data_IF_600060052205
#
_entry.id   IF_600060052205
#
_cell.length_a   1.000
_cell.length_b   1.000
_cell.length_c   1.000
_cell.angle_alpha   90.00
_cell.angle_beta   90.00
_cell.angle_gamma   90.00
#
_symmetry.space_group_name_H-M   'P 1'
#
loop_
_entity.id
_entity.type
_entity.pdbx_description
1 polymer ?
#
# COMPACT_ATOMS: atom_id res chain seq x y z
N UNK A 1 14.60 18.72 12.12
CA UNK A 1 12.99 17.91 11.75
C UNK A 1 12.82 16.80 11.56
N UNK A 2 11.54 15.57 11.70
CA UNK A 2 11.37 14.96 12.22
C UNK A 2 10.89 14.11 10.41
N UNK A 3 11.11 13.14 10.17
CA UNK A 3 10.81 13.00 9.08
C UNK A 3 9.92 11.68 8.98
N UNK A 4 9.57 11.04 10.52
CA UNK A 4 8.90 9.77 10.40
C UNK A 4 7.62 10.31 11.45
N UNK A 5 6.48 9.89 11.31
CA UNK A 5 5.33 9.87 11.60
C UNK A 5 4.50 8.95 12.52
N UNK A 6 4.54 8.88 13.57
CA UNK A 6 3.84 7.18 13.92
C UNK A 6 2.46 7.49 14.06
N UNK A 7 1.49 6.49 13.18
CA UNK A 7 0.34 6.25 12.83
C UNK A 7 -0.40 4.84 13.25
N UNK A 8 -1.27 4.80 14.17
CA UNK A 8 -1.92 3.77 14.55
C UNK A 8 -2.81 3.40 13.33
N UNK A 9 -2.90 2.11 12.93
CA UNK A 9 -3.96 1.85 11.84
C UNK A 9 -4.53 0.13 12.41
N UNK A 10 -5.78 -0.27 11.96
CA UNK A 10 -6.35 -1.44 12.75
C UNK A 10 -5.99 -2.62 11.39
N UNK A 11 -5.58 -3.31 11.37
CA UNK A 11 -4.91 -4.63 10.20
C UNK A 11 -6.12 -5.81 10.79
N UNK A 12 -6.62 -6.41 9.52
CA UNK A 12 -7.16 -7.67 9.81
C UNK A 12 -6.53 -8.70 10.74
N UNK A 13 -6.72 -9.43 10.84
CA UNK A 13 -5.82 -10.38 11.61
C UNK A 13 -5.10 -11.59 10.97
N UNK A 14 -5.69 -12.00 9.44
CA UNK A 14 -4.58 -12.64 8.31
C UNK A 14 -3.22 -11.76 8.25
N UNK A 15 -3.53 -10.55 8.20
CA UNK A 15 -2.66 -9.40 7.12
C UNK A 15 -1.37 -9.41 8.33
N UNK A 16 -2.32 -9.25 10.01
CA UNK A 16 -1.48 -9.01 11.13
C UNK A 16 -0.58 -10.31 10.95
N UNK A 17 -1.02 -11.28 10.78
CA UNK A 17 -0.48 -12.91 10.94
C UNK A 17 0.75 -12.97 9.80
N UNK A 18 0.40 -11.95 8.71
CA UNK A 18 1.22 -11.83 8.01
C UNK A 18 2.86 -11.41 7.87
N UNK A 19 2.31 -9.80 8.65
CA UNK A 19 3.73 -9.24 9.00
C UNK A 19 4.45 -9.99 10.82
N UNK A 20 3.39 -10.43 11.78
CA UNK A 20 4.69 -11.04 12.61
C UNK A 20 5.04 -12.01 11.69
N UNK A 21 4.62 -12.96 10.89
CA UNK A 21 5.51 -14.05 10.31
C UNK A 21 6.73 -13.97 9.81
N UNK A 22 6.72 -12.61 8.79
CA UNK A 22 7.70 -12.09 8.33
C UNK A 22 8.85 -11.16 9.15
N UNK A 23 8.26 -10.88 10.35
CA UNK A 23 9.64 -10.17 11.29
C UNK A 23 9.79 -11.88 12.40
N UNK A 24 9.32 -12.34 12.60
CA UNK A 24 9.50 -13.74 13.21
C UNK A 24 10.77 -14.63 11.90
N UNK A 25 10.61 -14.22 10.48
CA UNK A 25 11.74 -15.07 9.87
C UNK A 25 13.08 -14.09 9.56
N UNK A 26 12.72 -12.96 10.83
CA UNK A 26 14.40 -12.15 10.75
C UNK A 26 14.29 -11.40 9.21
N UNK A 27 13.62 -11.40 8.49
CA UNK A 27 13.50 -10.38 7.40
C UNK A 27 13.48 -9.25 7.88
N UNK A 28 12.97 -8.78 8.86
CA UNK A 28 12.72 -7.59 9.02
C UNK A 28 12.91 -7.39 10.64
N UNK A 29 13.45 -6.26 11.28
CA UNK A 29 13.54 -6.18 12.71
C UNK A 29 11.94 -5.96 13.63
N UNK A 30 11.29 -5.46 12.86
CA UNK A 30 10.00 -5.01 13.40
C UNK A 30 8.92 -4.97 12.40
N UNK A 31 7.73 -5.00 13.12
CA UNK A 31 6.42 -4.80 12.30
C UNK A 31 6.38 -3.68 11.44
N UNK A 32 6.84 -2.14 12.07
CA UNK A 32 6.65 -1.20 11.21
C UNK A 32 7.38 -1.20 10.16
N UNK A 33 8.39 -1.87 9.55
CA UNK A 33 9.80 -2.04 8.82
C UNK A 33 8.83 -3.21 7.51
N UNK A 34 8.25 -4.01 8.19
CA UNK A 34 7.14 -4.90 7.01
C UNK A 34 6.83 -3.97 6.29
N UNK A 35 5.46 -2.96 7.19
CA UNK A 35 4.59 -2.08 6.62
C UNK A 35 5.25 -1.17 5.79
N UNK A 36 6.49 -0.21 6.41
CA UNK A 36 6.84 0.47 5.72
C UNK A 36 7.87 -0.21 4.14
N UNK A 37 8.36 -1.46 4.37
CA UNK A 37 8.77 -1.38 2.84
C UNK A 37 7.87 -2.01 2.21
N UNK A 38 6.49 -2.83 2.44
CA UNK A 38 5.37 -2.88 1.94
C UNK A 38 5.06 -1.40 1.13
N UNK A 39 4.59 -0.41 1.61
CA UNK A 39 4.25 0.36 1.49
C UNK A 39 5.40 1.06 0.46
N UNK A 40 6.66 0.99 0.58
CA UNK A 40 8.04 1.48 -0.20
C UNK A 40 7.63 0.79 -1.45
N UNK A 41 7.63 -0.64 -1.51
CA UNK A 41 6.85 -1.64 -2.84
C UNK A 41 6.06 -1.38 -3.66
N UNK A 42 4.73 -1.01 -3.06
CA UNK A 42 3.19 -0.23 -3.71
C UNK A 42 3.47 1.17 -3.98
N UNK A 43 4.32 2.41 -3.56
CA UNK A 43 4.66 3.33 -3.93
C UNK A 43 5.42 3.42 -5.07
N UNK A 44 6.52 2.54 -5.38
CA UNK A 44 7.66 2.19 -6.30
C UNK A 44 6.83 1.38 -7.37
N UNK A 45 5.63 0.46 -7.32
CA UNK A 45 5.31 -0.51 -8.24
C UNK A 45 3.77 0.92 -8.74
N UNK A 46 3.68 1.72 -7.91
CA UNK A 46 2.83 2.60 -8.38
C UNK A 46 3.43 3.90 -9.05
N UNK A 47 4.60 4.31 -8.85
CA UNK A 47 5.23 4.68 -10.21
C UNK A 47 5.15 4.36 -11.44
N UNK A 48 5.07 2.78 -11.76
CA UNK A 48 4.98 2.51 -12.50
C UNK A 48 2.82 2.40 -13.44
N UNK A 49 1.98 2.27 -12.48
CA UNK A 49 1.04 2.74 -12.51
C UNK A 49 0.31 3.87 -12.88
N UNK A 50 0.84 4.55 -12.19
CA UNK A 50 0.67 6.38 -12.75
C UNK A 50 0.65 6.66 -14.01
N UNK A 51 1.52 6.06 -14.50
CA UNK A 51 1.91 6.44 -16.25
C UNK A 51 1.01 5.39 -17.07
N UNK A 52 0.61 4.49 -16.46
CA UNK A 52 -0.29 3.33 -16.90
C UNK A 52 -2.04 3.95 -16.64
N UNK A 53 -2.22 4.39 -15.66
CA UNK A 53 -3.51 4.90 -14.93
C UNK A 53 -3.65 6.49 -15.50
N UNK A 54 -3.34 7.44 -15.97
CA UNK A 54 -3.35 8.27 -16.75
C UNK A 54 -3.70 8.14 -18.46
N UNK A 55 -2.76 6.59 -18.77
CA UNK A 55 -3.60 6.07 -20.30
C UNK A 55 -4.73 5.32 -19.79
N UNK A 56 -5.54 5.36 -18.92
CA UNK A 56 -6.56 3.96 -18.98
C UNK A 56 -7.91 5.28 -18.21
N UNK A 57 -7.35 5.75 -17.77
CA UNK A 57 -8.89 6.64 -16.97
C UNK A 57 -9.48 7.37 -18.08
N UNK A 58 -8.77 7.54 -19.19
CA UNK A 58 -9.56 8.08 -20.01
C UNK A 58 -10.52 7.47 -21.28
N UNK A 59 -10.82 6.00 -20.46
CA UNK A 59 -12.20 5.30 -21.43
C UNK A 59 -13.07 4.31 -20.22
N UNK A 60 -13.25 5.13 -19.11
CA UNK A 60 -14.31 4.97 -17.95
C UNK A 60 -15.66 5.94 -18.46
N UNK A 61 -16.33 5.96 -19.44
CA UNK A 61 -17.49 6.96 -19.87
C UNK A 61 -18.69 7.65 -18.75
N UNK A 62 -18.82 8.67 -18.90
CA UNK A 62 -20.11 9.59 -18.48
C UNK A 62 -21.28 8.70 -18.61
N UNK A 63 -21.64 7.89 -17.46
CA UNK A 63 -22.99 7.56 -17.49
C UNK A 63 -23.72 8.47 -17.09
N UNK A 64 -24.19 9.04 -17.79
CA UNK A 64 -25.56 10.29 -17.25
C UNK A 64 -26.84 9.33 -17.43
N UNK A 65 -27.10 9.11 -16.17
CA UNK A 65 -28.46 8.41 -15.20
C UNK A 65 -29.81 9.15 -15.82
N UNK A 66 -30.79 8.48 -16.21
CA UNK A 66 -31.81 9.76 -16.82
C UNK A 66 -32.96 7.68 -16.85
N UNK A 67 -34.02 8.25 -15.52
CA UNK A 67 -35.06 7.51 -15.93
C UNK A 67 -36.20 8.27 -14.92
#
# INVERSE_FOLDING_TARGET
MRTTQQMSITLPNNMADVVKSKVRTSEYANESEVIRDGLWALMARDRTVESWRHNQLGSAGHLTVSH
#
